data_IF_915224209228
#
_entry.id   IF_915224209228
#
_cell.length_a   1.000
_cell.length_b   1.000
_cell.length_c   1.000
_cell.angle_alpha   90.00
_cell.angle_beta   90.00
_cell.angle_gamma   90.00
#
_symmetry.space_group_name_H-M   'P 1'
#
loop_
_entity.id
_entity.type
_entity.pdbx_description
1 polymer ?
#
# COMPACT_ATOMS: atom_id res chain seq x y z
N UNK A 1 -11.58 -24.81 18.47
CA UNK A 1 -10.28 -24.91 18.40
C UNK A 1 -9.73 -23.90 19.08
N UNK A 2 -9.00 -23.75 20.64
CA UNK A 2 -8.26 -22.63 21.53
C UNK A 2 -7.18 -22.35 20.11
N UNK A 3 -6.92 -20.75 20.04
CA UNK A 3 -5.97 -20.17 19.64
C UNK A 3 -5.33 -19.24 20.48
N UNK A 4 -3.92 -18.52 20.43
CA UNK A 4 -3.07 -17.67 20.78
C UNK A 4 -2.53 -16.45 20.26
N UNK A 5 -2.12 -15.77 20.10
CA UNK A 5 -1.92 -14.68 19.28
C UNK A 5 -0.51 -15.26 18.99
N UNK A 6 0.15 -14.91 18.10
CA UNK A 6 1.47 -14.97 17.58
C UNK A 6 2.20 -13.37 17.27
N UNK A 7 3.62 -12.87 17.68
CA UNK A 7 3.84 -11.84 17.90
C UNK A 7 4.21 -11.32 16.35
N UNK A 8 4.17 -10.37 15.77
CA UNK A 8 4.18 -9.90 14.60
C UNK A 8 6.62 -10.70 14.06
N UNK A 9 6.33 -10.92 13.29
CA UNK A 9 7.66 -11.30 12.22
C UNK A 9 8.70 -10.27 11.97
N UNK A 10 8.11 -9.20 11.33
CA UNK A 10 8.65 -8.35 11.01
C UNK A 10 7.74 -6.82 11.25
N UNK A 11 8.47 -5.27 11.23
CA UNK A 11 7.76 -4.01 11.44
C UNK A 11 6.88 -4.02 9.93
N UNK A 12 5.61 -3.92 10.07
CA UNK A 12 4.52 -3.43 9.22
C UNK A 12 4.09 -4.70 9.00
N UNK A 13 3.67 -6.07 9.78
CA UNK A 13 3.33 -7.17 9.37
C UNK A 13 1.45 -6.46 9.28
N UNK A 14 0.74 -6.94 8.22
CA UNK A 14 -0.65 -6.30 8.59
C UNK A 14 -1.36 -7.36 9.31
N UNK A 15 -1.37 -8.42 8.96
CA UNK A 15 -1.78 -9.79 9.58
C UNK A 15 -1.56 -10.08 11.09
N UNK A 16 -2.88 -9.88 11.76
CA UNK A 16 -2.63 -10.47 13.53
C UNK A 16 -2.83 -12.29 13.15
N UNK A 17 -1.57 -12.46 13.69
CA UNK A 17 -1.23 -13.63 13.87
C UNK A 17 -2.30 -15.03 15.04
N UNK A 18 -2.59 -15.72 14.73
CA UNK A 18 -2.89 -16.64 15.44
C UNK A 18 -2.71 -18.01 15.02
N UNK A 19 -2.17 -18.86 16.23
CA UNK A 19 -1.70 -20.18 16.29
C UNK A 19 -2.88 -21.17 17.02
N UNK A 20 -3.37 -22.43 16.53
CA UNK A 20 -4.04 -23.17 16.97
C UNK A 20 -2.99 -23.84 18.29
N UNK A 21 -3.34 -24.20 19.42
CA UNK A 21 -2.52 -24.66 20.79
C UNK A 21 -2.62 -26.05 20.39
N UNK A 22 -2.79 -26.93 19.79
CA UNK A 22 -2.66 -28.53 19.15
C UNK A 22 -1.60 -28.66 18.16
N UNK A 23 -1.44 -26.99 17.83
CA UNK A 23 0.12 -26.88 16.65
C UNK A 23 -0.41 -27.64 15.10
N UNK A 24 -1.74 -27.51 14.78
CA UNK A 24 -2.41 -28.17 13.54
C UNK A 24 -2.01 -26.62 12.39
N UNK A 25 -1.78 -25.65 12.64
CA UNK A 25 -1.35 -24.69 11.95
C UNK A 25 -1.69 -23.42 12.72
N UNK A 26 -1.76 -22.06 11.71
CA UNK A 26 -2.28 -20.79 12.21
C UNK A 26 -3.11 -20.15 10.77
N UNK A 27 -3.60 -19.04 11.45
CA UNK A 27 -4.42 -18.14 10.75
C UNK A 27 -4.28 -16.93 11.01
N UNK A 28 -4.35 -16.03 9.99
CA UNK A 28 -4.35 -14.67 9.87
C UNK A 28 -5.13 -13.97 9.55
N UNK A 29 -5.78 -12.72 10.19
CA UNK A 29 -6.55 -11.86 10.73
C UNK A 29 -5.91 -10.17 9.67
N UNK A 30 -6.49 -9.82 8.52
CA UNK A 30 -5.89 -8.40 8.20
C UNK A 30 -7.25 -7.77 8.64
N UNK A 31 -7.14 -6.76 9.69
CA UNK A 31 -8.23 -5.54 9.94
C UNK A 31 -8.30 -4.58 9.32
N UNK A 32 -8.61 -4.41 8.11
CA UNK A 32 -8.01 -3.12 7.33
C UNK A 32 -8.74 -2.18 7.24
N UNK A 33 -9.88 -2.24 8.05
CA UNK A 33 -11.37 -1.68 8.58
C UNK A 33 -11.19 -1.04 10.02
N UNK A 34 -11.05 -1.60 10.67
CA UNK A 34 -10.90 -1.18 12.09
C UNK A 34 -9.69 -0.96 12.66
N UNK A 35 -8.42 -1.58 12.18
CA UNK A 35 -7.14 -1.19 12.46
C UNK A 35 -6.50 -1.03 10.92
N UNK A 36 -6.51 0.28 10.70
CA UNK A 36 -5.67 0.45 9.33
C UNK A 36 -4.21 0.93 9.82
N UNK A 37 -3.54 0.53 8.97
CA UNK A 37 -1.89 0.17 8.77
C UNK A 37 -1.42 0.86 8.21
N UNK A 38 -2.27 2.21 7.57
CA UNK A 38 -1.39 3.30 6.71
C UNK A 38 -0.15 3.92 7.30
N UNK A 39 0.42 3.81 8.68
CA UNK A 39 1.20 4.28 9.15
C UNK A 39 2.69 3.91 8.83
N UNK A 40 2.70 2.64 8.94
CA UNK A 40 3.80 1.84 8.66
C UNK A 40 3.98 0.95 6.98
N UNK A 41 3.08 1.77 6.68
CA UNK A 41 2.73 1.15 5.07
C UNK A 41 4.13 2.02 3.92
N UNK A 42 4.86 0.82 3.85
CA UNK A 42 6.32 1.15 3.01
C UNK A 42 5.80 0.96 1.40
N UNK A 43 4.54 0.82 1.08
CA UNK A 43 4.52 0.40 -0.27
C UNK A 43 4.21 1.64 -1.47
N UNK A 44 5.14 0.97 -2.66
CA UNK A 44 4.81 1.78 -3.91
C UNK A 44 4.25 1.03 -5.14
N UNK A 45 3.43 1.55 -5.73
CA UNK A 45 2.91 0.33 -6.81
C UNK A 45 3.17 1.49 -8.16
N UNK A 46 3.33 0.33 -9.12
CA UNK A 46 3.49 0.84 -10.44
C UNK A 46 2.20 0.76 -11.41
N UNK A 47 1.32 1.01 -12.22
CA UNK A 47 -0.04 0.78 -12.85
C UNK A 47 0.61 0.08 -14.40
N UNK A 48 -0.25 -0.10 -15.25
CA UNK A 48 0.08 -1.17 -16.08
C UNK A 48 0.25 -0.15 -17.26
N UNK A 49 -0.02 0.95 -17.07
CA UNK A 49 0.03 2.58 -18.08
C UNK A 49 1.53 2.95 -17.81
N UNK A 50 2.40 2.59 -16.26
CA UNK A 50 3.63 3.08 -16.23
C UNK A 50 3.30 3.92 -15.04
N UNK A 51 2.47 4.51 -14.47
CA UNK A 51 2.12 5.70 -13.50
C UNK A 51 2.48 4.99 -12.00
N UNK A 52 3.66 5.86 -11.53
CA UNK A 52 3.73 5.58 -9.99
C UNK A 52 2.64 5.41 -9.18
N UNK A 53 1.93 5.30 -8.48
CA UNK A 53 0.84 5.29 -7.02
C UNK A 53 1.36 5.25 -5.61
N UNK A 54 1.32 6.01 -5.25
CA UNK A 54 2.02 5.61 -3.14
C UNK A 54 0.68 5.26 -2.30
N UNK A 55 -0.87 5.17 -3.31
CA UNK A 55 -1.51 4.23 -2.41
C UNK A 55 -2.47 3.54 -3.26
N UNK A 56 -3.35 2.37 -2.91
CA UNK A 56 -3.85 1.43 -3.39
C UNK A 56 -4.95 2.38 -3.41
N UNK A 57 -5.31 3.52 -2.80
CA UNK A 57 -6.71 4.41 -3.33
C UNK A 57 -6.23 5.86 -3.49
N UNK A 58 -5.10 5.80 -4.06
CA UNK A 58 -4.87 7.34 -4.54
C UNK A 58 -5.62 7.67 -6.06
N UNK A 59 -5.80 8.93 -5.76
CA UNK A 59 -6.31 9.68 -6.69
C UNK A 59 -6.07 10.54 -8.07
N UNK A 60 -4.27 10.43 -8.13
CA UNK A 60 -3.38 10.65 -8.96
C UNK A 60 -2.19 9.64 -8.95
N UNK A 61 -1.87 9.77 -10.24
CA UNK A 61 -0.54 9.05 -10.35
C UNK A 61 0.73 10.16 -11.15
N UNK A 62 2.10 9.26 -11.05
CA UNK A 62 2.82 10.09 -11.62
C UNK A 62 3.57 9.28 -12.39
N UNK A 63 3.46 10.17 -13.90
CA UNK A 63 3.55 9.24 -15.36
C UNK A 63 5.29 8.78 -15.59
N UNK A 64 5.59 8.24 -15.02
CA UNK A 64 6.90 7.06 -15.03
C UNK A 64 7.60 6.89 -16.51
N UNK A 65 6.74 6.47 -17.53
CA UNK A 65 6.96 5.97 -18.54
C UNK A 65 6.88 7.53 -19.63
N UNK A 66 5.98 8.14 -19.43
CA UNK A 66 6.19 9.19 -20.11
C UNK A 66 7.91 10.40 -19.94
N UNK A 67 8.42 10.21 -18.54
CA UNK A 67 9.51 10.77 -18.04
C UNK A 67 10.89 9.50 -19.05
N UNK A 68 10.95 7.85 -18.90
CA UNK A 68 10.93 7.04 -19.76
C UNK A 68 11.41 7.31 -21.38
N UNK A 69 10.18 7.76 -21.77
CA UNK A 69 10.12 7.53 -22.85
C UNK A 69 10.67 9.44 -23.61
N UNK A 70 10.85 10.43 -23.09
CA UNK A 70 11.44 11.59 -22.91
C UNK A 70 13.16 11.30 -22.90
N UNK A 71 14.05 9.98 -22.43
CA UNK A 71 15.11 10.12 -22.95
C UNK A 71 15.69 9.84 -21.45
N UNK A 72 14.66 9.93 -20.22
CA UNK A 72 15.28 10.36 -19.21
C UNK A 72 16.71 9.40 -18.83
N UNK A 73 17.36 9.62 -17.61
CA UNK A 73 18.59 9.03 -17.31
C UNK A 73 17.51 8.18 -16.36
N UNK A 74 18.78 6.76 -15.44
CA UNK A 74 18.49 6.87 -14.19
C UNK A 74 18.61 7.74 -12.85
N UNK A 75 19.23 8.27 -12.80
CA UNK A 75 19.26 9.53 -12.17
C UNK A 75 18.28 10.59 -12.07
N UNK A 76 17.35 10.67 -12.99
CA UNK A 76 16.37 11.57 -13.21
C UNK A 76 14.66 10.95 -12.65
N UNK A 77 15.19 9.67 -13.20
CA UNK A 77 14.15 8.77 -12.84
C UNK A 77 14.22 8.38 -10.87
N UNK A 78 15.15 8.56 -10.67
CA UNK A 78 15.94 7.81 -9.08
C UNK A 78 15.34 9.53 -8.65
N UNK A 79 15.65 10.44 -8.79
CA UNK A 79 15.07 11.88 -8.42
C UNK A 79 13.74 11.88 -8.32
N UNK A 80 12.97 11.98 -9.24
CA UNK A 80 11.27 11.83 -9.38
C UNK A 80 10.92 10.57 -8.27
N UNK A 81 10.99 9.55 -8.43
CA UNK A 81 10.84 8.44 -7.32
C UNK A 81 11.18 9.29 -6.10
N UNK A 82 12.04 9.62 -5.54
CA UNK A 82 12.36 10.17 -4.25
C UNK A 82 11.34 11.07 -3.74
N UNK A 83 11.48 12.13 -4.88
CA UNK A 83 10.35 13.41 -4.65
C UNK A 83 9.03 13.09 -4.60
N UNK A 84 8.31 11.98 -5.18
CA UNK A 84 7.32 11.58 -5.29
C UNK A 84 6.86 10.65 -3.67
N UNK A 85 8.26 10.00 -3.08
CA UNK A 85 8.22 9.01 -2.13
C UNK A 85 8.60 10.51 -0.89
N UNK A 86 9.17 11.57 -0.56
CA UNK A 86 9.25 12.36 0.23
C UNK A 86 8.09 13.31 0.06
N UNK A 87 7.22 13.02 -0.77
CA UNK A 87 6.01 14.33 -0.65
C UNK A 87 4.60 13.46 -0.37
N UNK A 88 5.01 12.52 -0.28
CA UNK A 88 3.61 10.93 -0.28
C UNK A 88 2.79 11.46 1.35
N UNK A 89 1.70 11.81 1.73
CA UNK A 89 1.19 11.85 2.47
C UNK A 89 -0.27 10.97 2.52
N UNK A 90 -0.25 9.93 1.73
CA UNK A 90 -1.22 9.05 1.65
C UNK A 90 -1.75 8.06 2.52
N UNK A 91 -2.67 8.38 3.58
CA UNK A 91 -3.34 7.35 4.49
C UNK A 91 -4.71 7.28 4.35
N UNK A 92 -5.21 6.92 3.60
CA UNK A 92 -6.68 6.18 3.26
C UNK A 92 -7.42 5.93 4.27
N UNK A 93 -6.70 4.79 4.58
CA UNK A 93 -7.86 3.61 5.33
C UNK A 93 -7.91 4.49 6.54
N UNK A 94 -7.22 5.50 7.15
CA UNK A 94 -6.80 5.99 8.30
C UNK A 94 -7.89 7.36 8.09
N UNK A 95 -7.89 8.01 7.33
CA UNK A 95 -8.45 9.44 6.77
C UNK A 95 -10.06 9.14 6.49
N UNK A 96 -10.49 7.54 6.44
CA UNK A 96 -11.50 7.36 5.77
C UNK A 96 -12.94 7.99 6.33
N UNK A 97 -13.66 9.05 6.36
CA UNK A 97 -14.44 9.34 6.51
C UNK A 97 -15.37 8.97 5.64
N UNK A 98 -17.09 9.90 6.01
CA UNK A 98 -18.14 9.68 5.11
C UNK A 98 -17.66 10.83 3.65
N UNK A 99 -16.90 12.01 3.69
CA UNK A 99 -16.41 12.78 2.73
C UNK A 99 -15.13 11.88 1.90
N UNK A 100 -14.68 10.68 2.33
CA UNK A 100 -13.66 10.12 1.19
C UNK A 100 -14.73 9.38 0.21
N UNK A 101 -15.66 9.35 0.37
CA UNK A 101 -16.45 8.14 0.13
C UNK A 101 -16.77 8.64 -2.17
N UNK A 102 -17.00 9.85 -1.92
CA UNK A 102 -16.81 10.30 -3.43
C UNK A 102 -15.90 10.37 -4.11
N UNK A 103 -14.42 10.30 -3.30
CA UNK A 103 -13.59 10.34 -4.30
C UNK A 103 -12.85 9.38 -5.52
N UNK A 104 -12.84 9.73 -6.54
CA UNK A 104 -12.07 9.33 -8.02
C UNK A 104 -11.19 8.43 -7.55
N UNK A 105 -11.01 7.20 -7.11
CA UNK A 105 -9.81 6.16 -7.27
C UNK A 105 -9.64 5.80 -7.84
N UNK A 106 -8.05 5.34 -8.09
CA UNK A 106 -7.86 3.70 -9.04
C UNK A 106 -8.12 3.00 -8.89
N UNK A 107 -8.41 1.91 -9.76
CA UNK A 107 -8.86 0.79 -9.51
C UNK A 107 -7.40 -0.22 -8.92
N UNK A 108 -7.93 -1.15 -8.02
CA UNK A 108 -6.82 -2.01 -7.72
C UNK A 108 -6.03 -2.95 -9.11
N UNK A 109 -7.10 -3.01 -9.33
CA UNK A 109 -6.55 -4.21 -10.50
C UNK A 109 -6.10 -3.69 -11.47
N UNK A 110 -5.71 -1.97 -11.18
CA UNK A 110 -4.85 -1.85 -12.33
C UNK A 110 -3.38 -1.67 -12.29
N UNK A 111 -3.30 -1.38 -10.81
CA UNK A 111 -2.20 -1.41 -9.92
C UNK A 111 -1.65 -2.90 -9.59
N UNK A 112 -2.20 -3.84 -9.85
CA UNK A 112 -1.39 -5.02 -9.18
C UNK A 112 -2.15 -5.62 -7.72
N UNK A 113 -3.43 -5.02 -7.54
CA UNK A 113 -4.23 -5.32 -6.87
C UNK A 113 -5.20 -6.53 -6.79
#
# INVERSE_FOLDING_TARGET
FPVEPVEPAYRGEVAGRYRYTDGAGEIGVISSVTQPFCAECTRARLSADGSLYTCLFATQGHDLRKLLRAGATDDDLRVAILATWAARDDRYSELRSADTQGLKKIEMSFIGG
#
